data_IF_013232659869
#
_entry.id   IF_013232659869
#
_cell.length_a   1.000
_cell.length_b   1.000
_cell.length_c   1.000
_cell.angle_alpha   90.00
_cell.angle_beta   90.00
_cell.angle_gamma   90.00
#
_symmetry.space_group_name_H-M   'P 1'
#
loop_
_entity.id
_entity.type
_entity.pdbx_description
1 polymer ?
#
# COMPACT_ATOMS: atom_id res chain seq x y z
N UNK A 1 -1.81 -31.44 4.78
CA UNK A 1 -1.11 -30.63 5.67
C UNK A 1 -1.55 -29.15 5.86
N UNK A 2 -1.58 -28.58 7.23
CA UNK A 2 -2.56 -27.20 7.14
C UNK A 2 -1.29 -26.32 6.88
N UNK A 3 -1.56 -25.29 6.52
CA UNK A 3 -0.97 -24.20 5.82
C UNK A 3 -0.94 -23.39 7.06
N UNK A 4 0.04 -22.72 7.38
CA UNK A 4 0.13 -21.08 7.99
C UNK A 4 0.41 -20.27 7.24
N UNK A 5 -0.71 -19.29 6.55
CA UNK A 5 -0.71 -18.47 5.69
C UNK A 5 0.45 -16.89 6.12
N UNK A 6 1.39 -16.41 6.04
CA UNK A 6 1.89 -15.51 6.84
C UNK A 6 2.48 -14.05 5.95
N UNK A 7 1.61 -14.21 4.70
CA UNK A 7 2.45 -13.51 3.57
C UNK A 7 1.04 -12.32 3.56
N UNK A 8 0.13 -11.89 4.32
CA UNK A 8 -0.76 -10.42 4.06
C UNK A 8 -0.32 -9.31 3.44
N UNK A 9 0.88 -9.19 4.03
CA UNK A 9 1.14 -8.02 2.84
C UNK A 9 1.37 -8.10 1.48
N UNK A 10 1.34 -9.07 0.73
CA UNK A 10 1.52 -9.53 -0.70
C UNK A 10 -0.36 -9.56 -1.03
N UNK A 11 -1.45 -10.50 -0.42
CA UNK A 11 -2.67 -10.41 -0.31
C UNK A 11 -3.14 -10.80 1.10
N UNK A 12 -4.06 -9.84 1.96
CA UNK A 12 -4.88 -10.60 2.90
C UNK A 12 -6.01 -11.45 2.36
N UNK A 13 -6.40 -12.63 3.23
CA UNK A 13 -7.76 -13.95 2.52
C UNK A 13 -8.80 -12.79 2.44
N UNK A 14 -9.88 -13.37 2.18
CA UNK A 14 -11.20 -12.50 2.26
C UNK A 14 -11.61 -12.64 3.15
N UNK A 15 -12.42 -11.48 3.70
CA UNK A 15 -13.36 -11.32 4.59
C UNK A 15 -14.96 -11.87 4.51
N UNK A 16 -15.08 -12.03 5.40
CA UNK A 16 -16.78 -12.63 5.22
C UNK A 16 -17.90 -11.53 5.09
N UNK A 17 -17.58 -10.47 5.82
CA UNK A 17 -18.26 -9.51 5.66
C UNK A 17 -18.11 -8.71 3.89
N UNK A 18 -17.13 -8.95 2.99
CA UNK A 18 -16.54 -9.05 1.56
C UNK A 18 -17.30 -9.81 1.08
N UNK A 19 -16.80 -11.29 1.16
CA UNK A 19 -17.76 -11.92 0.48
C UNK A 19 -19.05 -12.00 0.79
N UNK A 20 -19.69 -11.87 1.88
CA UNK A 20 -21.45 -11.69 1.84
C UNK A 20 -21.79 -10.56 1.10
N UNK A 21 -21.03 -9.26 0.80
CA UNK A 21 -21.68 -8.39 0.46
C UNK A 21 -21.56 -8.83 -1.48
N UNK A 22 -20.43 -9.52 -1.77
CA UNK A 22 -20.95 -10.01 -3.23
C UNK A 22 -21.75 -10.84 -3.16
N UNK A 23 -22.50 -11.67 -2.65
CA UNK A 23 -23.01 -13.10 -2.52
C UNK A 23 -24.36 -11.56 -2.31
N UNK A 24 -24.48 -10.87 -1.71
CA UNK A 24 -25.66 -10.46 -1.67
C UNK A 24 -25.99 -9.65 -3.12
N UNK A 25 -25.12 -8.49 -3.64
CA UNK A 25 -24.77 -7.80 -5.06
C UNK A 25 -25.41 -8.96 -5.97
N UNK A 26 -24.85 -10.48 -6.23
CA UNK A 26 -25.36 -11.41 -6.85
C UNK A 26 -26.37 -11.88 -7.19
N UNK A 27 -27.29 -11.59 -5.71
CA UNK A 27 -28.82 -12.30 -6.04
C UNK A 27 -29.64 -10.65 -5.93
N UNK A 28 -29.20 -9.69 -6.05
CA UNK A 28 -30.02 -8.64 -6.05
C UNK A 28 -30.84 -7.75 -8.02
N UNK A 29 -31.80 -7.33 -7.73
CA UNK A 29 -31.62 -6.31 -8.95
C UNK A 29 -30.95 -6.24 -9.91
N UNK A 30 -30.21 -5.46 -9.37
CA UNK A 30 -28.89 -4.64 -10.15
C UNK A 30 -27.55 -5.40 -10.37
N UNK A 31 -27.26 -6.81 -10.24
CA UNK A 31 -26.47 -7.83 -10.62
C UNK A 31 -26.80 -7.31 -12.01
N UNK A 32 -24.86 -7.33 -12.44
CA UNK A 32 -24.57 -6.99 -14.11
C UNK A 32 -25.56 -5.60 -14.14
N UNK A 33 -25.71 -4.62 -13.55
CA UNK A 33 -26.33 -3.98 -14.07
C UNK A 33 -25.47 -2.34 -14.59
N UNK A 34 -25.29 -1.72 -15.48
CA UNK A 34 -24.34 -0.68 -15.78
C UNK A 34 -24.72 0.35 -15.30
N UNK A 35 -24.43 0.65 -14.19
CA UNK A 35 -24.44 2.29 -13.13
C UNK A 35 -24.69 3.25 -13.78
N UNK A 36 -24.29 3.70 -15.35
CA UNK A 36 -24.13 4.62 -16.25
C UNK A 36 -25.73 4.74 -16.82
N UNK A 37 -26.10 3.52 -16.65
CA UNK A 37 -27.47 3.60 -17.49
C UNK A 37 -29.12 4.52 -17.03
N UNK A 38 -30.03 5.12 -17.75
CA UNK A 38 -30.34 5.71 -16.90
C UNK A 38 -32.23 5.72 -16.85
N UNK A 39 -32.30 4.26 -16.52
CA UNK A 39 -33.29 3.42 -16.10
C UNK A 39 -33.28 3.25 -14.74
N UNK A 40 -34.49 2.78 -14.14
CA UNK A 40 -34.50 2.80 -12.80
C UNK A 40 -33.21 1.86 -12.00
N UNK A 41 -32.91 0.56 -12.73
CA UNK A 41 -32.06 -0.19 -12.10
C UNK A 41 -30.68 0.65 -12.32
N UNK A 42 -29.84 0.78 -12.86
CA UNK A 42 -28.79 1.83 -13.55
C UNK A 42 -28.49 2.48 -12.28
N UNK A 43 -29.94 3.31 -12.46
CA UNK A 43 -29.74 4.83 -10.97
C UNK A 43 -29.50 4.02 -9.32
N UNK A 44 -29.89 2.84 -9.37
CA UNK A 44 -30.02 1.88 -8.26
C UNK A 44 -28.52 1.52 -8.04
N UNK A 45 -28.35 1.01 -9.15
CA UNK A 45 -26.48 0.62 -8.93
C UNK A 45 -25.43 1.85 -8.96
N UNK A 46 -25.84 2.79 -9.59
CA UNK A 46 -25.11 4.42 -9.11
C UNK A 46 -25.24 4.73 -7.98
N UNK A 47 -26.22 4.83 -7.22
CA UNK A 47 -26.16 4.81 -6.08
C UNK A 47 -25.77 4.09 -4.77
N UNK A 48 -26.14 2.31 -5.02
CA UNK A 48 -25.10 1.88 -4.13
C UNK A 48 -23.31 2.38 -4.36
N UNK A 49 -22.96 2.49 -5.76
CA UNK A 49 -21.85 2.83 -6.05
C UNK A 49 -21.31 3.80 -5.37
N UNK A 50 -22.13 5.10 -5.17
CA UNK A 50 -21.59 6.44 -4.54
C UNK A 50 -21.63 6.16 -3.13
N UNK A 51 -22.61 4.92 -2.40
CA UNK A 51 -22.06 4.37 -1.14
C UNK A 51 -21.11 4.11 -0.67
N UNK A 52 -21.01 3.30 -1.64
CA UNK A 52 -19.29 2.70 -1.64
C UNK A 52 -18.17 3.73 -1.07
N UNK A 53 -18.22 4.49 -2.39
CA UNK A 53 -17.44 5.69 -2.38
C UNK A 53 -17.30 6.77 -0.99
N UNK A 54 -18.53 6.46 -0.71
CA UNK A 54 -18.60 7.65 0.72
C UNK A 54 -18.02 6.21 2.09
N UNK A 55 -18.16 5.79 2.19
CA UNK A 55 -17.46 4.66 2.92
C UNK A 55 -15.83 4.58 3.23
N UNK A 56 -15.79 4.63 1.88
CA UNK A 56 -13.64 4.75 1.38
C UNK A 56 -13.82 6.15 1.62
N UNK A 57 -14.07 7.08 1.18
CA UNK A 57 -13.67 8.23 1.66
C UNK A 57 -14.25 8.62 3.22
N UNK A 58 -14.89 8.27 4.05
CA UNK A 58 -14.80 8.97 5.39
C UNK A 58 -13.85 7.81 6.35
N UNK A 59 -13.48 6.45 5.69
CA UNK A 59 -12.69 5.51 6.41
C UNK A 59 -11.31 6.15 5.89
N UNK A 60 -10.83 6.78 5.02
CA UNK A 60 -9.89 7.70 4.42
C UNK A 60 -9.40 8.83 5.62
N UNK A 61 -10.29 9.71 5.75
CA UNK A 61 -10.55 10.18 6.92
C UNK A 61 -10.18 12.08 5.44
N UNK A 62 -9.42 12.63 6.46
CA UNK A 62 -8.46 13.51 5.81
C UNK A 62 -9.25 14.65 5.08
N UNK A 63 -10.90 15.16 5.44
CA UNK A 63 -11.71 16.13 4.66
C UNK A 63 -11.85 15.45 3.08
N UNK A 64 -11.39 13.92 2.48
CA UNK A 64 -11.93 13.78 1.12
C UNK A 64 -13.17 13.27 1.33
N UNK A 65 -13.86 13.58 0.09
CA UNK A 65 -15.28 13.49 0.25
C UNK A 65 -15.72 12.04 -1.13
N UNK A 66 -16.97 11.78 -0.88
CA UNK A 66 -17.09 10.47 -2.07
C UNK A 66 -16.76 10.77 -3.47
N UNK A 67 -17.15 11.83 -3.87
CA UNK A 67 -16.39 12.50 -5.29
C UNK A 67 -14.79 12.68 -5.92
N UNK A 68 -14.41 12.33 -3.98
CA UNK A 68 -12.68 12.17 -4.24
C UNK A 68 -12.26 10.94 -4.80
N UNK A 69 -12.80 9.83 -4.57
CA UNK A 69 -12.81 8.27 -5.03
C UNK A 69 -13.14 8.23 -6.46
N UNK A 70 -11.88 7.55 -6.93
CA UNK A 70 -12.23 7.29 -8.23
C UNK A 70 -11.97 5.40 -7.97
N UNK A 71 -12.78 4.63 -8.30
CA UNK A 71 -12.29 3.24 -8.39
C UNK A 71 -11.34 2.48 -9.88
N UNK A 72 -10.49 1.82 -9.57
CA UNK A 72 -9.42 1.26 -10.15
C UNK A 72 -9.30 -0.04 -9.53
N UNK A 73 -8.70 -0.78 -11.10
CA UNK A 73 -8.10 -2.38 -10.73
C UNK A 73 -7.25 -3.16 -9.72
N UNK A 74 -6.65 -1.96 -9.44
CA UNK A 74 -5.36 -2.44 -8.12
C UNK A 74 -3.95 -1.16 -7.90
N UNK A 75 -3.54 -1.23 -7.10
CA UNK A 75 -2.75 -0.35 -6.30
C UNK A 75 -1.84 0.31 -7.44
N UNK A 76 -1.02 -0.65 -8.12
CA UNK A 76 -0.22 -0.62 -9.56
C UNK A 76 -1.25 0.31 -10.84
N UNK A 77 -2.64 0.17 -10.95
CA UNK A 77 -3.07 1.25 -11.76
C UNK A 77 -3.20 2.46 -10.86
N UNK A 78 -3.70 2.44 -9.68
CA UNK A 78 -3.97 3.62 -9.32
C UNK A 78 -2.17 4.70 -8.57
N UNK A 79 -1.56 4.10 -8.50
CA UNK A 79 -0.33 4.55 -8.30
C UNK A 79 0.24 5.39 -9.67
N UNK A 80 -0.24 4.26 -10.72
CA UNK A 80 0.19 4.98 -12.25
C UNK A 80 -0.75 6.20 -12.37
N UNK A 81 -2.07 5.90 -12.38
CA UNK A 81 -2.83 7.09 -12.51
C UNK A 81 -2.98 8.03 -12.30
N UNK A 82 -2.50 7.74 -10.44
CA UNK A 82 -2.30 9.16 -9.82
C UNK A 82 -0.83 10.04 -9.88
N UNK A 83 0.04 9.32 -10.46
CA UNK A 83 1.02 9.74 -10.31
C UNK A 83 1.48 10.54 -11.87
N UNK A 84 1.40 9.60 -13.30
CA UNK A 84 1.32 10.44 -14.54
C UNK A 84 0.01 11.58 -14.78
N UNK A 85 -1.01 11.17 -14.41
CA UNK A 85 -2.06 11.91 -14.29
C UNK A 85 -2.00 13.48 -13.53
N UNK A 86 -1.46 13.12 -12.20
CA UNK A 86 -1.11 14.71 -11.61
C UNK A 86 0.17 15.33 -12.45
N UNK A 87 1.40 14.96 -12.74
CA UNK A 87 2.37 15.20 -12.76
C UNK A 87 1.96 15.86 -14.62
N UNK A 88 1.66 15.01 -15.30
CA UNK A 88 0.79 15.72 -16.59
C UNK A 88 0.12 16.83 -16.47
N UNK A 89 -1.18 16.67 -15.71
CA UNK A 89 -2.16 17.82 -15.70
C UNK A 89 -1.50 19.20 -14.84
N UNK A 90 -0.58 18.69 -14.09
CA UNK A 90 0.29 19.75 -12.64
C UNK A 90 1.37 20.74 -14.44
N UNK A 91 1.82 20.26 -14.70
CA UNK A 91 2.66 20.53 -15.93
C UNK A 91 1.72 21.59 -17.29
N UNK A 92 0.53 20.85 -17.22
CA UNK A 92 -0.41 21.41 -18.19
C UNK A 92 -0.77 23.05 -17.96
N UNK A 93 -1.11 23.23 -16.52
CA UNK A 93 -1.11 24.05 -16.11
C UNK A 93 -0.09 24.85 -16.00
N UNK A 94 1.09 24.84 -15.44
CA UNK A 94 2.17 25.53 -15.52
C UNK A 94 3.22 24.90 -15.79
N UNK A 95 3.74 24.62 -16.98
CA UNK A 95 4.78 24.48 -18.06
C UNK A 95 6.24 24.55 -16.80
N UNK A 96 6.75 25.19 -15.93
CA UNK A 96 7.91 25.63 -15.11
C UNK A 96 7.72 24.28 -14.66
N UNK A 97 6.39 23.26 -14.16
CA UNK A 97 6.45 22.36 -13.58
C UNK A 97 6.47 21.20 -13.88
N UNK A 98 7.96 21.09 -14.17
CA UNK A 98 8.26 19.26 -14.53
C UNK A 98 9.39 18.16 -14.19
N UNK A 99 9.60 18.47 -12.87
CA UNK A 99 10.02 17.85 -11.81
C UNK A 99 9.35 16.86 -11.09
N UNK A 100 9.89 15.61 -10.62
CA UNK A 100 8.31 15.02 -9.78
C UNK A 100 10.04 13.87 -8.81
N UNK A 101 9.07 14.15 -7.56
CA UNK A 101 10.56 13.53 -6.48
C UNK A 101 9.63 12.19 -5.98
N UNK A 102 10.51 11.02 -6.01
CA UNK A 102 10.20 10.08 -5.57
C UNK A 102 10.63 9.16 -4.48
N UNK A 103 10.12 9.07 -3.33
CA UNK A 103 11.24 8.43 -2.40
C UNK A 103 12.14 6.93 -2.50
N UNK A 104 13.21 6.47 -2.45
CA UNK A 104 14.12 5.02 -2.91
C UNK A 104 13.11 4.01 -2.50
N UNK A 105 12.74 3.98 -1.25
CA UNK A 105 11.85 3.03 -1.18
C UNK A 105 9.94 2.33 -1.42
N UNK A 106 10.00 3.37 -2.51
CA UNK A 106 8.57 3.15 -3.20
C UNK A 106 8.50 1.87 -3.64
N UNK A 107 7.16 1.65 -4.05
CA UNK A 107 6.72 0.04 -4.47
C UNK A 107 6.97 0.21 -5.95
N UNK A 108 7.41 -1.03 -6.70
CA UNK A 108 8.01 -0.96 -8.33
C UNK A 108 6.93 0.23 -8.97
N UNK A 109 5.44 0.14 -8.55
CA UNK A 109 4.56 0.41 -9.09
C UNK A 109 4.49 2.11 -9.62
N UNK A 110 5.66 2.66 -8.58
CA UNK A 110 6.02 4.18 -8.53
C UNK A 110 7.26 4.41 -9.26
N UNK A 111 8.48 3.58 -8.75
CA UNK A 111 9.83 3.19 -9.41
C UNK A 111 10.16 3.11 -10.66
N UNK A 112 9.44 2.32 -11.41
CA UNK A 112 9.23 2.25 -12.97
C UNK A 112 8.62 3.22 -13.85
N UNK A 113 8.06 4.10 -12.67
CA UNK A 113 7.14 5.15 -13.53
C UNK A 113 8.38 6.50 -13.64
N UNK A 114 9.79 6.47 -13.38
CA UNK A 114 10.71 7.27 -13.54
C UNK A 114 11.52 7.11 -15.05
N UNK A 115 11.80 6.02 -15.59
CA UNK A 115 12.06 5.84 -17.16
C UNK A 115 10.88 6.68 -18.01
N UNK A 116 9.41 6.26 -17.42
CA UNK A 116 8.07 6.70 -18.34
C UNK A 116 7.97 7.99 -18.43
N UNK A 117 8.46 8.93 -17.27
CA UNK A 117 8.27 10.25 -16.86
C UNK A 117 9.30 11.50 -17.36
N UNK A 118 10.87 10.52 -17.68
CA UNK A 118 11.88 11.00 -17.82
C UNK A 118 12.01 11.27 -19.93
N UNK A 119 10.99 9.94 -20.66
CA UNK A 119 10.90 9.75 -22.18
C UNK A 119 9.63 10.98 -22.06
N UNK A 120 8.65 11.31 -21.09
CA UNK A 120 7.38 12.71 -21.32
C UNK A 120 8.63 13.44 -20.54
N UNK A 121 9.26 13.96 -20.77
CA UNK A 121 10.46 15.51 -20.31
C UNK A 121 10.48 15.84 -19.07
N UNK A 122 10.00 14.94 -18.44
CA UNK A 122 10.17 15.44 -16.66
C UNK A 122 11.73 15.24 -16.41
N UNK A 123 11.99 15.77 -15.38
CA UNK A 123 13.30 15.35 -14.46
C UNK A 123 12.55 14.92 -12.60
N UNK A 124 13.41 13.33 -12.84
CA UNK A 124 12.68 13.07 -11.40
C UNK A 124 14.18 12.20 -10.53
N UNK A 125 13.90 12.86 -9.26
CA UNK A 125 14.69 13.46 -8.37
C UNK A 125 14.11 11.94 -7.14
N UNK A 126 15.13 11.27 -6.39
CA UNK A 126 15.01 10.43 -5.45
C UNK A 126 15.28 11.03 -4.05
N UNK A 127 14.77 10.96 -3.31
CA UNK A 127 15.32 11.33 -2.13
C UNK A 127 15.08 9.96 -0.87
N UNK A 128 15.95 9.62 -0.31
CA UNK A 128 16.71 8.77 0.10
C UNK A 128 16.65 8.54 1.85
N UNK A 129 16.01 7.47 2.19
CA UNK A 129 15.72 7.40 3.50
C UNK A 129 17.01 7.24 4.25
N UNK A 130 17.24 7.15 5.46
CA UNK A 130 17.76 7.12 6.76
C UNK A 130 17.95 5.43 6.93
N UNK A 131 18.75 5.11 7.85
CA UNK A 131 18.82 3.90 8.24
C UNK A 131 17.71 3.01 8.98
N UNK A 132 16.65 3.92 9.60
CA UNK A 132 15.38 3.08 10.05
C UNK A 132 14.47 3.42 8.79
N UNK A 133 14.76 3.36 7.52
CA UNK A 133 14.22 3.69 6.87
C UNK A 133 13.29 4.62 6.50
N UNK A 134 12.81 5.91 7.52
CA UNK A 134 12.22 6.98 7.19
C UNK A 134 12.92 8.09 6.11
N UNK A 135 12.18 8.56 5.59
CA UNK A 135 12.47 10.05 4.96
C UNK A 135 12.54 10.81 6.38
N UNK A 136 13.33 11.64 5.93
CA UNK A 136 13.53 12.75 6.28
C UNK A 136 13.10 14.33 5.97
N UNK A 137 12.45 14.91 6.63
CA UNK A 137 11.94 15.95 5.73
C UNK A 137 13.02 16.91 5.55
N UNK A 138 14.41 16.83 5.98
CA UNK A 138 15.76 17.65 5.55
C UNK A 138 15.56 17.05 4.13
N UNK A 139 15.77 15.97 4.16
CA UNK A 139 16.39 15.43 2.59
C UNK A 139 15.45 15.37 1.63
N UNK A 140 14.27 15.42 2.36
CA UNK A 140 13.50 16.45 1.37
C UNK A 140 13.30 17.16 0.58
N UNK A 141 13.38 18.31 1.97
CA UNK A 141 13.55 19.78 1.37
C UNK A 141 14.60 20.26 0.29
N UNK A 142 15.88 19.49 0.67
CA UNK A 142 17.44 19.50 -0.35
C UNK A 142 16.49 19.31 -1.51
N UNK A 143 15.70 18.56 -2.00
CA UNK A 143 14.88 18.26 -3.39
C UNK A 143 13.82 19.19 -3.85
N UNK A 144 13.63 19.80 -3.02
CA UNK A 144 12.36 20.78 -3.37
C UNK A 144 13.01 22.33 -4.20
N UNK A 145 12.58 22.75 -5.19
CA UNK A 145 12.06 24.13 -5.78
C UNK A 145 11.09 24.14 -6.44
N UNK A 146 10.86 25.56 -6.78
CA UNK A 146 9.50 25.48 -7.97
C UNK A 146 9.16 24.85 -9.15
N UNK A 147 10.18 23.89 -9.56
CA UNK A 147 10.04 22.99 -10.66
C UNK A 147 9.36 22.22 -10.59
N UNK A 148 8.97 21.73 -8.86
CA UNK A 148 9.16 20.32 -8.16
C UNK A 148 7.04 20.30 -8.48
N UNK A 149 6.65 19.58 -9.68
CA UNK A 149 5.41 19.47 -9.81
C UNK A 149 4.54 18.73 -9.25
N UNK A 150 5.11 17.55 -8.28
CA UNK A 150 5.10 16.42 -7.64
C UNK A 150 5.69 15.47 -6.50
N UNK A 151 5.48 14.91 -5.51
CA UNK A 151 5.68 14.40 -4.72
C UNK A 151 5.28 13.65 -4.61
N UNK A 152 5.65 11.89 -4.52
CA UNK A 152 4.99 10.75 -3.99
C UNK A 152 6.41 9.79 -2.92
N UNK A 153 5.64 9.86 -1.71
CA UNK A 153 6.20 9.11 -0.94
C UNK A 153 5.03 8.18 0.21
N UNK A 154 5.07 6.69 0.01
CA UNK A 154 4.28 5.76 0.49
C UNK A 154 4.41 6.12 1.98
N UNK A 155 2.65 5.40 2.33
CA UNK A 155 2.76 5.79 3.82
C UNK A 155 3.34 4.85 4.52
N UNK A 156 3.59 3.81 4.17
CA UNK A 156 3.78 2.68 4.92
C UNK A 156 4.39 1.66 4.20
N UNK A 157 6.29 1.36 4.56
CA UNK A 157 6.40 0.13 3.63
C UNK A 157 6.17 -0.70 3.80
N UNK A 158 5.70 -1.50 2.77
CA UNK A 158 5.58 -3.09 2.36
C UNK A 158 7.04 -4.01 2.87
N UNK A 159 7.70 -3.98 2.56
CA UNK A 159 9.13 -4.77 3.29
C UNK A 159 9.59 -4.62 4.74
N UNK A 160 9.57 -3.55 5.21
CA UNK A 160 10.36 -3.08 6.39
C UNK A 160 8.96 -2.89 7.25
N UNK A 161 7.77 -2.21 7.36
CA UNK A 161 6.85 -2.14 8.01
C UNK A 161 6.91 -0.53 8.65
N UNK A 162 7.81 0.21 8.30
CA UNK A 162 8.36 1.54 8.41
C UNK A 162 6.83 2.59 8.02
N UNK A 163 6.22 3.32 8.72
CA UNK A 163 5.43 4.02 8.84
C UNK A 163 5.74 5.74 8.36
N UNK A 164 5.84 6.10 7.47
CA UNK A 164 6.13 7.23 7.32
C UNK A 164 5.39 8.75 7.43
N UNK A 165 6.54 9.99 7.64
CA UNK A 165 5.76 10.97 8.03
C UNK A 165 5.21 11.57 7.65
N UNK A 166 4.08 10.94 6.67
CA UNK A 166 3.69 11.85 4.97
C UNK A 166 2.84 13.16 5.26
N UNK A 167 2.23 13.36 6.95
CA UNK A 167 1.17 14.87 6.89
C UNK A 167 2.71 16.13 7.23
N UNK A 168 3.78 15.53 7.59
CA UNK A 168 4.81 16.54 7.76
C UNK A 168 5.64 16.76 5.96
N UNK A 169 6.01 15.53 5.16
CA UNK A 169 6.73 15.81 3.95
C UNK A 169 5.45 16.57 3.40
N UNK A 170 4.25 16.24 3.62
CA UNK A 170 3.37 16.89 2.07
C UNK A 170 3.22 18.23 2.70
N UNK A 171 3.26 18.88 4.22
CA UNK A 171 3.41 20.50 4.22
C UNK A 171 4.83 20.67 3.50
N UNK A 172 5.80 20.00 3.52
CA UNK A 172 6.87 20.54 3.19
C UNK A 172 6.95 20.70 1.91
N UNK A 173 6.57 20.06 0.78
CA UNK A 173 5.91 19.75 -0.28
C UNK A 173 5.37 21.13 -0.87
N UNK A 174 4.12 21.28 -0.13
CA UNK A 174 3.60 22.53 -0.46
C UNK A 174 3.98 23.66 -0.19
N UNK A 175 5.14 23.93 0.58
CA UNK A 175 6.38 25.45 0.90
C UNK A 175 6.16 25.51 -0.84
N UNK A 176 6.53 24.99 -1.19
CA UNK A 176 7.15 25.26 -2.99
C UNK A 176 6.35 24.76 -3.72
N UNK A 177 4.53 24.57 -3.45
CA UNK A 177 3.21 24.76 -4.42
C UNK A 177 3.82 22.96 -4.94
N UNK A 178 4.05 22.41 -4.74
CA UNK A 178 4.08 20.56 -5.03
C UNK A 178 3.10 20.06 -4.76
N UNK A 179 2.62 19.18 -5.17
CA UNK A 179 1.47 18.80 -4.68
C UNK A 179 1.79 17.23 -4.50
N UNK A 180 1.06 16.59 -3.31
CA UNK A 180 1.51 15.25 -2.42
C UNK A 180 0.85 14.04 -2.71
N UNK A 181 1.45 13.02 -3.43
CA UNK A 181 0.82 12.20 -3.26
C UNK A 181 1.92 10.94 -2.25
N UNK A 182 0.54 9.81 -2.11
CA UNK A 182 1.26 8.86 -0.93
C UNK A 182 0.16 7.36 -1.23
N UNK A 183 1.82 6.26 -1.71
CA UNK A 183 1.03 4.64 -1.31
C UNK A 183 0.05 4.37 -0.07
N UNK A 184 -0.89 4.53 0.19
CA UNK A 184 -1.23 4.02 1.30
C UNK A 184 -1.62 2.75 0.90
N UNK A 185 -1.17 1.83 0.09
CA UNK A 185 -1.89 0.05 0.07
C UNK A 185 -1.79 -0.59 1.77
N UNK A 186 -0.48 -0.34 2.22
CA UNK A 186 -0.20 -1.01 2.78
C UNK A 186 -0.96 -0.66 4.37
N UNK A 187 -1.03 0.64 4.47
CA UNK A 187 -1.21 1.14 6.02
C UNK A 187 -3.18 1.27 6.04
N UNK A 188 -3.94 1.51 4.67
CA UNK A 188 -5.61 1.56 4.81
C UNK A 188 -6.28 0.47 5.54
N UNK A 189 -7.12 0.17 6.72
CA UNK A 189 -7.30 -0.39 6.85
C UNK A 189 -6.80 -1.07 8.07
N UNK A 190 -5.57 -1.01 7.98
CA UNK A 190 -4.28 -1.40 9.03
C UNK A 190 -4.48 -0.21 10.30
N UNK A 191 -4.20 0.88 10.04
CA UNK A 191 -3.73 2.15 11.24
C UNK A 191 -4.46 3.48 10.61
N UNK A 192 -4.69 4.30 11.68
CA UNK A 192 -5.00 5.25 11.14
C UNK A 192 -4.57 6.35 10.43
N UNK A 193 -4.90 6.59 9.45
CA UNK A 193 -4.29 7.62 8.55
C UNK A 193 -4.46 9.01 8.94
N UNK A 194 -2.89 9.98 8.54
CA UNK A 194 -2.95 10.91 9.11
C UNK A 194 -2.49 11.90 7.64
N UNK A 195 -4.08 12.63 7.42
CA UNK A 195 -4.20 12.57 5.38
C UNK A 195 -4.68 13.57 5.35
N UNK A 196 -4.94 14.95 6.03
CA UNK A 196 -5.21 16.25 6.03
C UNK A 196 -4.60 16.93 5.06
N UNK A 197 -3.29 16.80 4.73
CA UNK A 197 -2.03 17.56 3.76
C UNK A 197 -2.20 16.73 2.83
N UNK A 198 -2.62 15.76 2.58
CA UNK A 198 -2.53 15.21 1.37
C UNK A 198 -3.36 15.54 0.12
N UNK A 199 -2.86 15.59 -1.02
CA UNK A 199 -3.59 15.75 -1.90
C UNK A 199 -4.34 14.40 -3.03
N UNK A 200 -3.22 13.72 -2.78
CA UNK A 200 -4.05 12.66 -3.41
C UNK A 200 -3.40 11.03 -2.59
N UNK A 201 -4.01 9.87 -2.95
CA UNK A 201 -3.61 8.29 -2.00
C UNK A 201 -4.21 7.71 -2.75
N UNK A 202 -3.51 6.71 -2.78
CA UNK A 202 -3.72 5.19 -3.66
C UNK A 202 -3.49 4.10 -2.36
N UNK A 203 -5.45 3.27 -2.43
CA UNK A 203 -5.25 2.19 -1.69
C UNK A 203 -6.16 1.16 -2.22
N UNK A 204 -5.34 0.03 -1.96
CA UNK A 204 -5.91 -1.64 -2.39
C UNK A 204 -7.18 -2.41 -1.20
N UNK A 205 -8.31 -3.51 -2.21
CA UNK A 205 -9.08 -4.15 -1.01
C UNK A 205 -8.28 -5.00 -0.88
N UNK A 206 -7.30 -6.10 -1.68
CA UNK A 206 -6.79 -7.23 -1.45
C UNK A 206 -6.12 -7.13 0.01
N UNK A 207 -5.67 -5.52 0.27
CA UNK A 207 -4.43 -5.75 1.51
C UNK A 207 -5.11 -5.42 2.88
N UNK A 208 -6.55 -5.88 2.97
CA UNK A 208 -7.75 -5.45 4.24
C UNK A 208 -8.42 -6.62 4.22
N UNK A 209 -8.12 -7.60 3.29
CA UNK A 209 -9.47 -8.54 2.98
C UNK A 209 -10.53 -8.15 2.42
N UNK A 210 -10.57 -7.18 1.33
CA UNK A 210 -11.77 -7.43 0.15
C UNK A 210 -11.32 -7.95 -0.84
N UNK A 211 -11.80 -8.26 -2.32
CA UNK A 211 -11.26 -8.52 -3.17
C UNK A 211 -10.27 -8.66 -4.25
N UNK A 212 -9.56 -8.89 -4.92
CA UNK A 212 -8.19 -8.77 -6.08
C UNK A 212 -9.61 -8.18 -6.81
N UNK A 213 -8.94 -7.45 -7.74
CA UNK A 213 -9.11 -6.53 -9.01
C UNK A 213 -9.94 -5.54 -8.66
N UNK A 214 -9.36 -4.90 -7.83
CA UNK A 214 -10.50 -3.88 -7.37
C UNK A 214 -9.67 -2.94 -6.31
N UNK A 215 -9.19 -1.50 -6.38
CA UNK A 215 -8.85 -0.23 -5.42
C UNK A 215 -8.89 1.01 -6.17
N UNK A 216 -8.87 1.79 -5.07
CA UNK A 216 -9.35 3.05 -5.23
C UNK A 216 -8.11 4.54 -5.02
N UNK A 217 -8.25 5.52 -6.13
CA UNK A 217 -7.61 6.68 -5.47
C UNK A 217 -8.39 7.49 -5.15
N UNK A 218 -8.18 8.32 -4.07
CA UNK A 218 -8.47 9.60 -3.53
C UNK A 218 -7.90 10.54 -4.00
N UNK A 219 -8.38 11.22 -4.78
CA UNK A 219 -7.76 12.64 -5.11
C UNK A 219 -8.68 14.16 -5.19
N UNK A 220 -7.89 14.85 -4.31
CA UNK A 220 -9.15 16.21 -4.13
C UNK A 220 -9.11 16.65 -5.52
N UNK A 221 -10.07 17.69 -5.69
CA UNK A 221 -10.57 18.14 -6.78
C UNK A 221 -9.87 19.18 -7.59
N UNK A 222 -9.05 20.13 -6.05
CA UNK A 222 -8.06 21.06 -7.14
C UNK A 222 -7.17 20.49 -7.43
N UNK A 223 -6.50 19.59 -7.45
CA UNK A 223 -5.24 18.76 -8.09
C UNK A 223 -5.72 18.76 -9.65
N UNK A 224 -4.83 19.28 -10.41
CA UNK A 224 -4.73 19.02 -11.69
C UNK A 224 -4.68 17.82 -12.25
N UNK A 225 -5.49 17.52 -13.22
CA UNK A 225 -5.07 15.84 -13.77
C UNK A 225 -5.17 15.78 -15.19
N UNK A 226 -4.52 15.10 -15.65
CA UNK A 226 -4.86 14.73 -17.29
C UNK A 226 -4.92 13.21 -16.85
N UNK A 227 -6.34 12.61 -17.86
CA UNK A 227 -6.50 11.16 -17.58
C UNK A 227 -5.45 10.47 -18.62
N UNK A 228 -5.30 9.27 -18.01
CA UNK A 228 -4.19 8.30 -18.83
C UNK A 228 -4.83 7.15 -19.43
N UNK A 229 -6.68 6.99 -19.48
CA UNK A 229 -6.82 6.21 -20.60
C UNK A 229 -7.83 7.09 -21.40
N UNK A 230 -8.67 6.21 -22.24
CA UNK A 230 -9.94 7.60 -23.01
C UNK A 230 -11.07 7.07 -22.95
N UNK A 231 -12.08 7.04 -23.25
CA UNK A 231 -13.87 6.31 -23.05
C UNK A 231 -14.87 7.30 -22.99
N UNK A 232 -15.59 6.34 -22.16
CA UNK A 232 -17.07 7.04 -21.77
C UNK A 232 -17.43 7.70 -20.76
N UNK A 233 -16.19 8.46 -19.89
CA UNK A 233 -16.33 9.15 -19.28
C UNK A 233 -16.47 8.99 -17.66
N UNK A 234 -16.86 7.53 -17.35
CA UNK A 234 -16.75 7.13 -16.27
C UNK A 234 -15.51 7.87 -15.06
N UNK A 235 -15.43 7.63 -14.13
CA UNK A 235 -15.03 8.15 -13.05
C UNK A 235 -14.75 9.37 -12.88
N UNK A 236 -15.95 10.33 -13.24
CA UNK A 236 -15.60 11.85 -13.83
C UNK A 236 -14.75 12.02 -14.88
N UNK A 237 -14.36 10.92 -15.47
CA UNK A 237 -12.94 11.58 -16.41
C UNK A 237 -11.77 11.03 -16.33
N UNK A 238 -11.62 10.75 -14.94
CA UNK A 238 -10.26 10.01 -14.80
C UNK A 238 -9.90 8.93 -15.26
N UNK A 239 -10.60 8.04 -15.14
CA UNK A 239 -10.57 6.54 -15.77
C UNK A 239 -11.74 5.97 -15.93
N UNK A 240 -11.61 5.45 -17.31
CA UNK A 240 -12.40 4.93 -18.33
C UNK A 240 -12.82 3.12 -18.21
N UNK A 241 -13.95 3.04 -18.46
CA UNK A 241 -14.75 1.50 -18.53
C UNK A 241 -15.08 1.72 -17.23
N UNK A 242 -16.61 0.35 -17.86
CA UNK A 242 -17.73 0.28 -16.57
C UNK A 242 -17.48 0.06 -15.26
N UNK A 243 -17.78 0.67 -14.16
CA UNK A 243 -17.10 0.11 -12.71
C UNK A 243 -18.00 -0.49 -12.50
N UNK A 244 -16.99 -1.96 -11.31
CA UNK A 244 -17.25 -2.78 -10.81
C UNK A 244 -17.92 -2.88 -9.58
N UNK A 245 -19.20 -2.98 -9.58
CA UNK A 245 -19.77 -2.40 -8.92
C UNK A 245 -19.99 -3.28 -7.58
N UNK A 246 -19.73 -5.06 -8.05
CA UNK A 246 -19.73 -5.99 -6.59
C UNK A 246 -18.73 -5.70 -6.26
N UNK A 247 -17.32 -5.31 -6.89
CA UNK A 247 -16.25 -5.30 -6.27
C UNK A 247 -16.20 -4.00 -5.56
N UNK A 248 -16.55 -3.20 -5.74
CA UNK A 248 -16.56 -1.78 -4.89
C UNK A 248 -17.84 -1.85 -3.41
N UNK A 249 -18.57 -2.80 -3.37
CA UNK A 249 -20.04 -3.10 -2.75
C UNK A 249 -18.66 -3.79 -1.56
N UNK A 250 -18.16 -5.01 -1.96
CA UNK A 250 -17.35 -5.42 -1.41
C UNK A 250 -16.03 -4.97 -0.91
N UNK A 251 -15.21 -3.92 -1.49
CA UNK A 251 -14.56 -3.52 -0.81
C UNK A 251 -14.79 -2.57 0.31
N UNK A 252 -15.94 -1.78 -0.01
CA UNK A 252 -16.63 -0.91 1.02
C UNK A 252 -16.85 -1.90 2.64
N UNK A 253 -17.23 -3.01 2.11
CA UNK A 253 -17.79 -4.03 2.96
C UNK A 253 -16.61 -4.45 4.27
N UNK A 254 -15.39 -4.31 3.72
CA UNK A 254 -13.86 -4.75 4.07
C UNK A 254 -13.78 -3.69 5.18
N UNK A 255 -13.51 -2.50 4.28
CA UNK A 255 -13.21 -1.15 5.00
C UNK A 255 -14.26 -1.08 6.21
N UNK A 256 -15.21 -1.19 6.07
CA UNK A 256 -16.36 -0.71 7.06
C UNK A 256 -16.02 -1.87 8.75
N UNK A 257 -15.39 -3.49 8.16
CA UNK A 257 -14.88 -4.49 8.97
C UNK A 257 -13.83 -3.42 9.50
N UNK A 258 -12.92 -3.49 9.14
CA UNK A 258 -11.72 -2.46 9.76
C UNK A 258 -11.44 -1.30 10.23
N UNK A 259 -12.75 -0.40 9.98
CA UNK A 259 -13.08 1.13 10.88
C UNK A 259 -13.24 0.90 12.40
N UNK A 260 -14.37 -0.54 12.10
CA UNK A 260 -15.05 -0.97 13.52
C UNK A 260 -14.20 -1.48 14.28
N UNK A 261 -13.56 -2.50 13.74
CA UNK A 261 -12.37 -3.51 15.02
C UNK A 261 -11.09 -2.85 14.65
N UNK A 262 -10.39 -1.23 14.21
CA UNK A 262 -9.18 -0.96 13.94
C UNK A 262 -8.53 -1.19 15.31
N UNK A 263 -9.09 -0.63 16.48
CA UNK A 263 -8.35 -0.51 17.99
C UNK A 263 -7.83 -1.53 17.99
N UNK A 264 -9.01 -2.79 18.62
CA UNK A 264 -8.50 -3.75 19.11
C UNK A 264 -7.70 -4.92 18.10
N UNK A 265 -7.89 -4.57 16.79
CA UNK A 265 -7.00 -5.69 15.39
C UNK A 265 -5.76 -5.22 16.17
N UNK A 266 -5.12 -3.30 15.96
CA UNK A 266 -3.86 -2.91 16.23
C UNK A 266 -3.32 -3.54 17.15
N UNK A 267 -4.24 -3.44 18.15
CA UNK A 267 -3.92 -3.58 19.69
C UNK A 267 -3.29 -5.67 19.54
N UNK A 268 -4.07 -6.18 19.36
CA UNK A 268 -4.04 -7.47 19.26
C UNK A 268 -2.69 -7.89 18.27
N UNK A 269 -2.36 -7.43 16.85
CA UNK A 269 -1.22 -8.01 16.60
C UNK A 269 -0.07 -7.00 16.61
N UNK A 270 -0.28 -6.17 16.82
CA UNK A 270 1.28 -5.30 17.93
C UNK A 270 1.60 -6.30 18.61
N UNK A 271 1.21 -6.31 19.66
CA UNK A 271 1.50 -7.30 20.76
C UNK A 271 1.71 -9.01 20.22
N UNK A 272 1.63 -9.72 19.12
CA UNK A 272 1.67 -10.66 18.34
C UNK A 272 2.88 -10.48 17.75
N UNK A 273 3.00 -9.75 16.98
CA UNK A 273 4.44 -8.93 16.36
C UNK A 273 5.55 -8.65 17.15
N UNK A 274 5.47 -8.28 18.11
CA UNK A 274 6.65 -8.15 18.87
C UNK A 274 7.02 -8.56 20.09
N UNK A 275 6.02 -9.93 20.42
CA UNK A 275 6.84 -11.26 20.77
C UNK A 275 7.55 -12.15 19.85
N UNK A 276 6.76 -12.43 18.48
CA UNK A 276 7.51 -12.61 17.17
C UNK A 276 8.59 -12.16 17.07
N UNK A 277 9.02 -10.72 16.97
CA UNK A 277 10.43 -10.20 17.26
C UNK A 277 11.20 -10.80 17.95
N UNK A 278 10.68 -10.84 19.88
CA UNK A 278 11.41 -10.53 20.82
C UNK A 278 12.05 -12.55 20.43
N UNK A 279 11.23 -13.11 20.04
CA UNK A 279 11.33 -14.55 20.23
C UNK A 279 12.39 -14.93 19.29
N UNK A 280 12.33 -14.56 17.90
CA UNK A 280 13.06 -14.27 16.75
C UNK A 280 14.61 -13.83 17.01
N UNK A 281 14.55 -12.35 17.03
CA UNK A 281 15.86 -11.90 18.01
C UNK A 281 16.59 -12.49 18.59
N UNK A 282 15.95 -13.30 20.11
CA UNK A 282 17.07 -13.56 20.93
C UNK A 282 17.87 -14.66 20.01
N UNK A 283 17.93 -14.87 18.79
CA UNK A 283 19.25 -15.84 18.37
C UNK A 283 19.77 -14.98 17.61
N UNK A 284 21.18 -15.36 18.24
CA UNK A 284 22.62 -13.80 17.64
C UNK A 284 22.38 -13.94 15.96
N UNK A 285 22.05 -15.45 15.54
CA UNK A 285 21.98 -15.45 13.84
C UNK A 285 20.48 -14.37 13.06
N UNK A 286 19.82 -14.00 13.77
CA UNK A 286 18.68 -13.41 13.33
C UNK A 286 18.62 -11.92 13.71
N UNK A 287 18.65 -11.03 12.83
CA UNK A 287 18.44 -9.27 13.23
C UNK A 287 17.31 -8.89 12.70
N UNK A 288 16.89 -7.55 13.53
CA UNK A 288 15.13 -6.88 12.85
C UNK A 288 16.15 -5.94 11.47
N UNK A 289 15.53 -5.85 10.52
CA UNK A 289 15.65 -5.18 9.57
C UNK A 289 16.07 -3.39 10.14
N UNK A 290 14.85 -3.30 10.91
CA UNK A 290 15.28 -1.77 11.84
C UNK A 290 15.42 -2.18 12.94
N UNK A 291 15.78 -0.80 13.78
CA UNK A 291 15.68 -0.92 15.37
C UNK A 291 14.88 -0.37 15.90
N UNK A 292 13.55 0.04 15.08
CA UNK A 292 12.26 0.50 15.56
C UNK A 292 11.20 -0.29 14.88
N UNK A 293 11.27 -1.76 15.37
CA UNK A 293 10.23 -2.94 15.12
C UNK A 293 9.53 -3.03 15.63
N UNK A 294 8.67 -2.05 16.90
CA UNK A 294 7.82 -1.99 17.82
C UNK A 294 7.91 -0.29 17.85
N UNK A 295 6.20 -0.55 18.13
CA UNK A 295 5.76 1.27 18.84
C UNK A 295 5.42 1.67 17.22
N UNK A 296 4.65 3.19 17.20
CA UNK A 296 3.90 4.04 16.52
C UNK A 296 4.26 3.95 15.51
N UNK A 297 5.91 3.89 14.83
CA UNK A 297 6.08 4.60 13.74
C UNK A 297 6.60 2.39 12.77
N UNK A 298 5.65 2.01 13.47
CA UNK A 298 6.05 1.18 12.38
C UNK A 298 4.52 0.21 12.42
N UNK A 299 4.03 -0.82 11.01
CA UNK A 299 2.58 -1.14 11.00
C UNK A 299 2.85 -2.34 11.52
N UNK A 300 1.57 -2.59 12.51
CA UNK A 300 0.84 -3.48 12.79
C UNK A 300 1.05 -4.93 12.69
N UNK A 301 1.76 -6.14 12.77
CA UNK A 301 1.85 -7.46 11.98
C UNK A 301 2.57 -7.79 10.68
N UNK A 302 3.15 -6.95 10.91
CA UNK A 302 4.63 -6.78 9.69
C UNK A 302 6.09 -6.97 11.13
N UNK A 303 6.77 -8.15 10.39
CA UNK A 303 7.89 -8.83 11.17
C UNK A 303 8.90 -9.25 10.01
N UNK A 304 10.16 -7.92 9.75
CA UNK A 304 10.88 -7.76 8.96
C UNK A 304 12.54 -8.15 9.71
N UNK A 305 13.01 -9.64 8.74
CA UNK A 305 14.26 -9.99 9.42
C UNK A 305 15.06 -10.33 8.34
N UNK A 306 16.56 -10.59 9.44
CA UNK A 306 17.35 -10.80 8.21
C UNK A 306 18.58 -11.99 8.87
N UNK A 307 18.42 -12.73 8.08
CA UNK A 307 19.11 -14.15 8.20
C UNK A 307 20.35 -13.31 7.25
N UNK A 308 21.58 -13.50 8.07
CA UNK A 308 22.86 -13.05 7.23
C UNK A 308 23.56 -14.58 6.42
N UNK A 309 23.48 -15.37 7.62
CA UNK A 309 23.96 -16.71 6.91
C UNK A 309 22.90 -17.92 6.10
N UNK A 310 21.88 -17.63 5.41
CA UNK A 310 20.98 -17.95 4.68
C UNK A 310 20.33 -17.38 3.77
N UNK A 311 20.01 -16.84 2.40
CA UNK A 311 19.43 -16.65 1.36
C UNK A 311 17.92 -16.80 1.69
N UNK A 312 17.20 -15.17 1.36
CA UNK A 312 15.97 -15.37 1.40
C UNK A 312 15.27 -16.59 0.38
N UNK A 313 15.79 -17.32 -0.24
CA UNK A 313 14.72 -17.89 -1.41
C UNK A 313 14.88 -19.43 -0.78
N UNK A 314 16.51 -19.82 -0.03
CA UNK A 314 16.56 -21.75 0.68
C UNK A 314 15.70 -20.57 2.20
N UNK A 315 15.45 -20.13 2.56
CA UNK A 315 14.65 -19.51 3.99
C UNK A 315 12.88 -20.31 3.69
N UNK A 316 12.18 -19.60 2.49
CA UNK A 316 11.24 -19.89 2.21
C UNK A 316 10.84 -21.11 1.61
N UNK A 317 11.79 -21.79 0.98
CA UNK A 317 11.52 -23.16 0.72
C UNK A 317 11.68 -23.69 1.49
N UNK A 318 12.24 -23.88 2.78
CA UNK A 318 12.52 -24.62 3.82
C UNK A 318 11.28 -24.45 4.84
N UNK A 319 10.67 -23.03 4.78
CA UNK A 319 9.64 -22.69 5.47
C UNK A 319 8.27 -23.57 4.84
N UNK A 320 8.22 -23.55 3.64
CA UNK A 320 7.13 -24.07 2.72
C UNK A 320 6.93 -25.10 3.29
N UNK A 321 7.71 -25.95 2.81
CA UNK A 321 8.39 -27.18 2.73
C UNK A 321 7.76 -27.95 4.23
N UNK A 322 7.85 -26.79 5.68
CA UNK A 322 7.62 -26.92 7.36
C UNK A 322 6.03 -26.76 6.92
N UNK A 323 5.35 -26.18 6.23
CA UNK A 323 4.04 -25.48 6.46
C UNK A 323 3.83 -24.18 6.47
N UNK A 324 5.05 -23.24 6.45
CA UNK A 324 4.63 -21.78 6.56
C UNK A 324 4.95 -21.34 5.15
N UNK A 325 3.86 -20.59 4.97
CA UNK A 325 4.00 -19.33 3.94
C UNK A 325 4.45 -17.80 4.32
N UNK A 326 5.48 -17.65 3.68
CA UNK A 326 6.15 -16.22 4.11
C UNK A 326 6.51 -15.46 2.87
N UNK A 327 7.26 -14.33 2.56
CA UNK A 327 8.02 -14.01 1.88
C UNK A 327 9.01 -13.07 1.77
N UNK A 328 10.11 -13.29 0.77
CA UNK A 328 11.73 -12.26 0.74
C UNK A 328 10.54 -11.02 1.18
N UNK A 329 11.84 -10.13 1.34
CA UNK A 329 11.45 -8.22 1.70
C UNK A 329 11.50 -8.10 0.47
N UNK A 330 11.54 -8.20 -1.03
CA UNK A 330 11.26 -8.21 -2.27
C UNK A 330 10.45 -8.99 -3.05
N UNK A 331 9.31 -9.04 -2.23
CA UNK A 331 8.40 -9.98 -2.91
C UNK A 331 7.95 -9.93 -4.54
N UNK A 332 7.76 -8.55 -5.05
CA UNK A 332 7.41 -8.43 -6.41
C UNK A 332 8.91 -8.93 -7.52
N UNK A 333 9.90 -9.02 -7.20
CA UNK A 333 11.52 -9.46 -7.90
C UNK A 333 11.37 -10.95 -8.00
N UNK A 334 9.89 -11.78 -7.69
CA UNK A 334 10.05 -13.26 -7.64
C UNK A 334 10.80 -13.57 -9.31
N UNK A 335 11.87 -14.14 -9.15
CA UNK A 335 12.97 -14.42 -10.06
C UNK A 335 14.08 -13.83 -10.26
N UNK A 336 15.00 -12.76 -9.56
CA UNK A 336 15.62 -11.97 -9.58
C UNK A 336 16.49 -12.29 -8.52
N UNK A 337 17.44 -12.57 -8.22
CA UNK A 337 18.75 -13.14 -7.21
C UNK A 337 19.10 -11.73 -6.73
N UNK A 338 18.61 -10.55 -6.37
CA UNK A 338 18.51 -9.54 -6.28
C UNK A 338 18.20 -9.21 -5.00
N UNK A 339 19.15 -8.23 -4.01
CA UNK A 339 18.53 -7.49 -2.74
C UNK A 339 17.94 -6.63 -3.15
N UNK A 340 16.73 -6.70 -2.11
CA UNK A 340 15.59 -5.89 -1.84
C UNK A 340 16.06 -4.14 -2.06
N UNK A 341 15.70 -3.41 -3.41
CA UNK A 341 16.50 -1.76 -3.37
C UNK A 341 16.20 -1.28 -1.72
N UNK A 342 14.82 -1.52 -1.29
CA UNK A 342 15.03 -1.10 0.06
C UNK A 342 15.86 -1.18 1.06
N UNK A 343 16.01 -2.24 1.19
CA UNK A 343 17.10 -2.33 2.28
C UNK A 343 18.27 -1.92 1.68
N UNK A 344 18.54 -2.07 0.58
CA UNK A 344 20.07 -1.51 -0.45
C UNK A 344 19.72 0.33 0.23
N UNK A 345 19.23 0.68 0.16
CA UNK A 345 18.39 2.72 0.07
C UNK A 345 18.72 2.55 1.85
N UNK A 346 18.48 1.61 2.23
CA UNK A 346 18.48 1.85 3.52
C UNK A 346 20.59 1.42 4.33
N UNK A 347 21.00 1.36 3.57
CA UNK A 347 22.66 1.19 3.39
C UNK A 347 23.09 -0.10 3.85
N UNK A 348 21.50 -0.69 3.79
CA UNK A 348 22.46 -2.44 4.03
C UNK A 348 22.84 -3.19 3.69
N UNK A 349 23.89 -4.00 3.65
CA UNK A 349 24.57 -4.68 2.67
C UNK A 349 24.13 -5.36 1.37
N UNK A 350 24.50 -5.91 0.59
CA UNK A 350 23.71 -6.48 -0.24
C UNK A 350 24.10 -7.86 0.33
N UNK A 351 25.20 -8.61 0.82
CA UNK A 351 24.90 -9.98 1.51
C UNK A 351 23.97 -10.00 2.83
N UNK A 352 23.86 -8.53 3.31
CA UNK A 352 22.69 -9.16 4.43
C UNK A 352 21.41 -8.76 4.03
N UNK A 353 21.00 -7.87 2.57
CA UNK A 353 19.94 -8.15 2.38
C UNK A 353 19.31 -9.26 1.45
N UNK A 354 20.37 -10.23 1.19
CA UNK A 354 19.59 -11.15 0.36
C UNK A 354 19.39 -12.43 1.76
N UNK A 355 19.47 -12.05 2.55
CA UNK A 355 18.85 -13.02 3.94
C UNK A 355 17.51 -12.36 4.23
N UNK A 356 16.89 -11.25 3.76
CA UNK A 356 15.96 -10.75 4.36
C UNK A 356 14.64 -11.83 3.69
N UNK A 357 13.75 -11.69 5.21
CA UNK A 357 12.79 -12.30 5.40
C UNK A 357 11.33 -11.72 5.91
N UNK A 358 10.18 -11.61 5.38
CA UNK A 358 8.69 -10.71 5.97
C UNK A 358 7.87 -11.57 5.90
N UNK A 359 7.64 -11.60 7.85
CA UNK A 359 6.34 -12.21 8.17
C UNK A 359 5.20 -11.38 7.91
N UNK A 360 3.86 -11.73 7.79
CA UNK A 360 3.07 -10.60 7.77
C UNK A 360 1.96 -11.43 7.98
N UNK A 361 0.63 -10.66 9.13
CA UNK A 361 -0.35 -11.21 9.40
C UNK A 361 -1.42 -10.45 10.15
N UNK A 362 -2.80 -10.53 10.07
CA UNK A 362 -3.71 -10.07 10.88
C UNK A 362 -4.11 -10.99 11.92
N UNK A 363 -5.15 -10.56 12.66
CA UNK A 363 -6.05 -10.38 13.70
C UNK A 363 -6.16 -12.39 14.03
N UNK A 364 -6.74 -13.06 12.14
CA UNK A 364 -7.13 -13.96 11.97
C UNK A 364 -5.68 -15.27 12.72
N UNK A 365 -4.49 -14.93 12.58
CA UNK A 365 -3.37 -15.93 12.68
C UNK A 365 -3.44 -16.28 14.01
N UNK A 366 -3.81 -17.29 14.82
CA UNK A 366 -3.19 -17.61 15.97
C UNK A 366 -2.07 -17.67 16.59
N UNK A 367 -2.19 -16.58 18.11
CA UNK A 367 -0.91 -17.35 18.60
C UNK A 367 0.00 -18.33 18.94
N UNK A 368 -0.78 -18.99 18.54
CA UNK A 368 -0.35 -21.00 18.87
C UNK A 368 0.42 -21.00 17.53
N UNK A 369 -0.12 -20.57 16.45
CA UNK A 369 0.59 -20.80 14.76
C UNK A 369 1.97 -19.82 14.72
N UNK A 370 2.07 -18.82 15.04
CA UNK A 370 3.12 -18.10 15.26
C UNK A 370 4.24 -18.48 15.80
N UNK A 371 3.85 -18.87 17.08
CA UNK A 371 4.89 -19.63 18.47
C UNK A 371 5.55 -20.64 17.71
N UNK A 372 4.89 -21.63 16.90
CA UNK A 372 5.30 -22.76 16.00
C UNK A 372 6.20 -22.56 14.92
N UNK A 373 5.51 -20.99 14.37
CA UNK A 373 6.40 -20.98 13.25
C UNK A 373 7.86 -20.09 13.90
N UNK A 374 7.84 -19.67 15.07
CA UNK A 374 8.95 -18.76 15.98
C UNK A 374 9.92 -20.00 16.04
N UNK A 375 9.75 -21.51 16.77
CA UNK A 375 10.23 -22.67 16.75
C UNK A 375 10.65 -23.76 15.57
N UNK A 376 9.83 -23.30 14.70
CA UNK A 376 10.26 -23.82 13.44
C UNK A 376 11.61 -22.98 12.61
N UNK A 377 11.40 -21.23 12.56
CA UNK A 377 12.56 -20.92 11.90
C UNK A 377 13.86 -21.28 12.94
N UNK A 378 13.62 -20.28 14.07
CA UNK A 378 14.93 -20.96 14.57
C UNK A 378 15.83 -22.15 14.37
N UNK A 379 14.58 -23.50 14.75
CA UNK A 379 15.46 -24.61 14.56
C UNK A 379 16.41 -24.72 12.60
N UNK A 380 15.89 -24.10 11.96
CA UNK A 380 15.83 -23.93 10.55
C UNK A 380 17.42 -23.44 10.46
N UNK A 381 17.70 -22.04 11.24
CA UNK A 381 18.70 -21.29 11.20
C UNK A 381 19.75 -21.72 11.96
N UNK A 382 19.66 -22.56 12.93
CA UNK A 382 20.48 -23.20 13.89
C UNK A 382 21.70 -24.11 12.91
#
# INVERSE_FOLDING_TARGET
MNYVYLDYAASAPMRTEALNAEKTYEASPIAGVNPNSLHSLGRQAARELDGARSVIANAVGGKFRSCDVVFCSGGTEGNNLSVLGMAEGIRNKDHKRNTVVFSAIEHDSILDLAPVLREKGFEVRIVQPNRQGKIEGSALEGLLDQSVALVSVMYANNETGVIQPVSELARIAHRTGAFFHTDAVQAFGRIRLEVTDVDALTIAAHKIGGPLGIAAVLMRSKVPFKAQSYGGGQESGRRHGTQDVRGALAFAAATRWCQDNLTQTQEIVSMRANKVYETLCSSPKIKPTTAAYAGKDHMPGTVSIMVPTMDSETLILKLDQAGYEVSAGSACSSGSLDASHVLTAMGISRNEALGSLRITFDERVSEGDLNAFCTTLLRIVE
#
